data_IF_487399715662
#
_entry.id   IF_487399715662
#
_cell.length_a   1.000
_cell.length_b   1.000
_cell.length_c   1.000
_cell.angle_alpha   90.00
_cell.angle_beta   90.00
_cell.angle_gamma   90.00
#
_symmetry.space_group_name_H-M   'P 1'
#
loop_
_entity.id
_entity.type
_entity.pdbx_description
1 polymer ?
#
# COMPACT_ATOMS: atom_id res chain seq x y z
N UNK A 1 12.57 14.55 19.19
CA UNK A 1 11.64 14.93 19.30
C UNK A 1 10.99 13.89 18.39
N UNK A 2 10.50 13.33 18.45
CA UNK A 2 9.56 11.95 17.93
C UNK A 2 8.46 13.11 16.69
N UNK A 3 7.80 12.42 15.25
CA UNK A 3 7.07 13.31 14.77
C UNK A 3 5.68 12.24 15.40
N UNK A 4 4.76 13.74 16.19
CA UNK A 4 3.61 13.16 16.14
C UNK A 4 2.72 13.06 14.89
N UNK A 5 1.77 11.77 15.01
CA UNK A 5 1.04 11.92 13.72
C UNK A 5 0.30 13.05 13.86
N UNK A 6 -0.06 14.05 12.53
CA UNK A 6 -1.34 14.81 12.21
C UNK A 6 -2.51 14.70 12.93
N UNK A 7 -3.09 15.40 13.58
CA UNK A 7 -4.65 15.35 14.37
C UNK A 7 -5.55 15.30 12.93
N UNK A 8 -6.35 14.10 12.48
CA UNK A 8 -7.33 14.18 11.39
C UNK A 8 -8.73 14.94 12.38
N UNK A 9 -8.77 16.02 11.34
CA UNK A 9 -9.84 16.72 11.86
C UNK A 9 -11.11 15.87 10.97
N UNK A 10 -12.34 15.08 11.54
CA UNK A 10 -13.25 14.75 11.04
C UNK A 10 -14.75 15.29 11.43
N UNK A 11 -15.70 15.25 10.48
CA UNK A 11 -16.67 15.40 10.59
C UNK A 11 -17.73 14.31 10.59
N UNK A 12 -18.56 14.12 11.39
CA UNK A 12 -19.47 13.11 11.60
C UNK A 12 -20.58 13.09 10.96
N UNK A 13 -21.39 12.02 10.82
CA UNK A 13 -21.69 10.77 11.71
C UNK A 13 -21.62 9.13 10.69
N UNK A 14 -21.27 7.91 11.48
CA UNK A 14 -22.42 7.26 11.36
C UNK A 14 -21.59 5.74 12.36
N UNK A 15 -22.27 4.66 13.34
CA UNK A 15 -21.87 3.84 13.57
C UNK A 15 -20.73 3.52 14.54
N UNK A 16 -20.71 3.47 15.65
CA UNK A 16 -20.27 3.27 16.89
C UNK A 16 -19.47 1.77 16.76
N UNK A 17 -18.38 2.04 16.63
CA UNK A 17 -17.07 0.91 16.75
C UNK A 17 -15.82 1.70 17.37
N UNK A 18 -15.51 1.73 18.94
CA UNK A 18 -15.07 2.43 19.41
C UNK A 18 -13.23 2.17 18.24
N UNK A 19 -13.03 3.95 17.67
CA UNK A 19 -11.77 3.86 17.18
C UNK A 19 -10.55 3.95 18.19
N UNK A 20 -10.99 3.50 19.33
CA UNK A 20 -9.58 3.46 20.64
C UNK A 20 -8.88 2.41 20.57
N UNK A 21 -10.20 1.39 20.03
CA UNK A 21 -9.61 -0.23 20.28
C UNK A 21 -8.83 -0.42 19.48
N UNK A 22 -9.04 0.08 18.23
CA UNK A 22 -8.03 -0.58 16.86
C UNK A 22 -6.70 0.43 16.70
N UNK A 23 -6.79 1.54 17.45
CA UNK A 23 -5.81 2.37 17.45
C UNK A 23 -4.68 1.89 18.43
N UNK A 24 -5.02 1.42 19.03
CA UNK A 24 -4.44 0.99 20.81
C UNK A 24 -3.36 -0.03 19.93
N UNK A 25 -4.09 -1.08 19.44
CA UNK A 25 -3.10 -2.38 19.04
C UNK A 25 -2.47 -2.13 17.50
N UNK A 26 -2.44 -1.50 16.86
CA UNK A 26 -1.73 -1.92 16.12
C UNK A 26 -0.03 -0.89 16.12
N UNK A 27 0.10 0.42 17.20
CA UNK A 27 1.07 0.75 17.69
C UNK A 27 1.59 0.16 18.77
N UNK A 28 1.16 -0.46 19.71
CA UNK A 28 1.95 -1.09 20.94
C UNK A 28 2.32 -2.11 21.02
N UNK A 29 2.32 -3.05 20.04
CA UNK A 29 2.58 -4.29 19.78
C UNK A 29 4.18 -4.24 19.17
N UNK A 30 4.80 -3.13 18.53
CA UNK A 30 5.83 -3.67 17.75
C UNK A 30 7.03 -2.19 18.39
N UNK A 31 6.67 -1.61 19.37
CA UNK A 31 7.13 -0.30 20.24
C UNK A 31 8.84 -1.00 20.19
N UNK A 32 8.45 -2.00 21.22
CA UNK A 32 9.98 -3.15 21.10
C UNK A 32 11.04 -3.17 20.50
N UNK A 33 10.45 -3.49 18.74
CA UNK A 33 10.82 -3.64 17.41
C UNK A 33 11.77 -2.55 16.88
N UNK A 34 10.31 -1.57 17.26
CA UNK A 34 10.78 -0.43 16.60
C UNK A 34 12.02 0.14 17.21
N UNK A 35 11.97 -0.29 18.88
CA UNK A 35 13.71 0.37 19.38
C UNK A 35 14.69 -0.57 19.05
N UNK A 36 14.66 -1.95 19.17
CA UNK A 36 15.89 -2.51 18.24
C UNK A 36 16.59 -2.39 17.16
N UNK A 37 15.38 -1.76 16.09
CA UNK A 37 15.37 -1.64 14.90
C UNK A 37 16.16 0.07 15.07
N UNK A 38 15.49 0.84 15.99
CA UNK A 38 16.94 1.97 16.09
C UNK A 38 18.34 2.15 16.82
N UNK A 39 18.08 0.98 17.72
CA UNK A 39 19.33 0.95 18.35
C UNK A 39 20.39 0.29 17.12
N UNK A 40 19.96 -0.91 16.34
CA UNK A 40 20.65 -1.43 14.61
C UNK A 40 20.93 0.21 14.07
N UNK A 41 20.16 0.69 13.96
CA UNK A 41 20.55 1.75 12.82
C UNK A 41 21.57 2.20 13.03
N UNK A 42 21.21 3.26 14.56
CA UNK A 42 22.80 3.99 14.82
C UNK A 42 23.95 3.25 15.41
N UNK A 43 24.14 1.92 15.72
CA UNK A 43 25.55 1.01 15.42
C UNK A 43 25.66 1.03 14.33
N UNK A 44 24.88 0.41 13.26
CA UNK A 44 25.62 0.38 11.81
C UNK A 44 25.93 2.02 11.20
N UNK A 45 25.55 2.99 11.94
CA UNK A 45 26.08 4.35 11.36
C UNK A 45 27.48 4.70 11.91
N UNK A 46 27.64 4.32 13.18
CA UNK A 46 28.92 4.26 14.07
C UNK A 46 30.06 3.45 13.34
N UNK A 47 29.23 2.25 12.90
CA UNK A 47 30.32 1.33 12.40
C UNK A 47 30.88 1.89 10.39
N UNK A 48 29.95 2.33 9.91
CA UNK A 48 30.02 3.28 8.49
C UNK A 48 30.98 4.60 8.45
N UNK A 49 30.77 5.31 9.46
CA UNK A 49 31.76 6.26 9.83
C UNK A 49 32.84 5.56 10.24
N UNK A 50 33.47 4.34 11.13
CA UNK A 50 34.47 4.51 11.11
C UNK A 50 34.88 3.31 10.22
N UNK A 51 34.60 3.46 9.35
CA UNK A 51 35.12 2.81 7.89
C UNK A 51 35.20 3.29 6.50
N UNK A 52 34.94 4.38 6.85
CA UNK A 52 34.91 6.21 6.30
C UNK A 52 36.38 5.86 5.83
N UNK A 53 36.73 6.47 4.53
CA UNK A 53 37.95 6.67 4.72
C UNK A 53 38.51 7.97 5.01
N UNK A 54 39.53 7.58 6.17
CA UNK A 54 40.10 8.83 6.81
C UNK A 54 41.56 9.18 5.98
N UNK A 55 41.52 9.15 5.04
CA UNK A 55 42.85 9.51 4.51
C UNK A 55 42.80 10.37 3.15
N UNK A 56 41.52 10.29 2.91
CA UNK A 56 40.98 11.45 1.68
C UNK A 56 41.75 10.92 0.25
N UNK A 57 42.11 9.50 0.17
CA UNK A 57 42.57 9.29 -0.68
C UNK A 57 41.60 8.28 -1.96
N UNK A 58 40.81 7.50 -1.14
CA UNK A 58 39.36 7.14 -1.87
C UNK A 58 38.35 8.19 -2.11
N UNK A 59 37.96 8.26 -3.62
CA UNK A 59 36.68 8.92 -3.53
C UNK A 59 35.57 7.93 -3.21
N UNK A 60 34.50 9.04 -2.90
CA UNK A 60 33.18 7.70 -2.64
C UNK A 60 32.44 7.50 -3.59
N UNK A 61 32.32 6.33 -3.62
CA UNK A 61 31.78 5.86 -5.09
C UNK A 61 30.51 5.59 -4.90
N UNK A 62 29.34 6.21 -5.53
CA UNK A 62 28.12 5.91 -5.19
C UNK A 62 27.83 4.88 -5.66
N UNK A 63 27.33 3.91 -4.90
CA UNK A 63 27.03 2.92 -5.49
C UNK A 63 25.29 2.44 -4.87
N UNK A 64 25.02 3.20 -4.30
CA UNK A 64 23.29 3.43 -4.23
C UNK A 64 22.72 4.60 -3.59
N UNK A 65 23.33 5.69 -4.79
CA UNK A 65 22.38 7.04 -4.70
C UNK A 65 21.35 6.42 -5.88
N UNK A 66 19.99 6.45 -5.13
CA UNK A 66 18.47 6.57 -5.44
C UNK A 66 18.82 7.73 -6.73
N UNK A 67 19.02 7.70 -7.88
CA UNK A 67 19.48 9.12 -8.67
C UNK A 67 18.29 9.91 -8.36
N UNK A 68 18.24 11.51 -7.87
CA UNK A 68 17.43 12.32 -7.75
C UNK A 68 16.39 12.64 -8.53
N UNK A 69 16.60 12.49 -10.11
CA UNK A 69 16.15 12.93 -11.06
C UNK A 69 14.82 11.49 -11.36
N UNK A 70 14.92 9.82 -10.77
CA UNK A 70 13.83 9.35 -10.96
C UNK A 70 13.03 9.60 -10.42
N UNK A 71 12.60 10.73 -9.41
CA UNK A 71 11.33 11.21 -8.67
C UNK A 71 11.04 11.74 -9.65
N UNK A 72 11.28 12.82 -10.66
CA UNK A 72 11.12 13.59 -11.24
C UNK A 72 10.46 12.84 -12.56
N UNK A 73 11.14 11.91 -12.79
CA UNK A 73 10.63 10.64 -13.98
C UNK A 73 9.86 9.98 -13.60
N UNK A 74 9.48 9.54 -12.64
CA UNK A 74 8.57 8.38 -12.11
C UNK A 74 8.10 9.30 -10.79
N UNK A 75 7.35 9.66 -10.80
CA UNK A 75 6.57 10.56 -9.39
C UNK A 75 5.68 9.37 -8.53
N UNK A 76 6.17 9.30 -7.34
CA UNK A 76 4.95 8.22 -6.61
C UNK A 76 3.91 7.94 -7.00
N UNK A 77 3.46 6.69 -7.33
CA UNK A 77 1.97 5.93 -7.59
C UNK A 77 0.94 6.74 -6.60
N UNK A 78 1.48 7.44 -5.56
CA UNK A 78 0.46 8.38 -4.16
C UNK A 78 1.01 9.70 -4.69
N UNK A 79 1.55 10.38 -5.63
CA UNK A 79 1.95 11.78 -6.24
C UNK A 79 0.79 12.12 -7.37
N UNK A 80 -0.20 11.11 -7.65
CA UNK A 80 -1.04 11.50 -8.86
C UNK A 80 -1.86 12.74 -8.64
N UNK A 81 -2.10 13.95 -9.21
CA UNK A 81 -3.28 14.29 -9.05
C UNK A 81 -5.14 13.49 -9.01
N UNK A 82 -5.62 14.15 -8.64
CA UNK A 82 -6.59 13.35 -8.08
C UNK A 82 -7.86 13.06 -9.48
N UNK A 83 -7.66 12.27 -9.66
CA UNK A 83 -8.44 11.07 -11.23
C UNK A 83 -9.56 12.40 -11.18
N UNK A 84 -9.90 12.64 -12.75
CA UNK A 84 -11.24 13.45 -12.90
C UNK A 84 -12.13 12.24 -12.83
N UNK A 85 -13.70 13.05 -12.84
CA UNK A 85 -14.82 12.10 -12.37
C UNK A 85 -14.90 11.15 -13.24
N UNK A 86 -15.04 11.41 -14.67
CA UNK A 86 -14.76 10.36 -15.71
C UNK A 86 -13.96 9.44 -15.80
N UNK A 87 -12.72 9.70 -15.44
CA UNK A 87 -11.70 8.51 -15.21
C UNK A 87 -12.03 7.30 -14.22
N UNK A 88 -12.17 7.94 -13.10
CA UNK A 88 -12.72 7.55 -12.16
C UNK A 88 -13.67 6.67 -12.30
N UNK A 89 -14.92 6.86 -12.95
CA UNK A 89 -15.95 6.08 -13.06
C UNK A 89 -15.86 5.09 -13.99
N UNK A 90 -14.91 5.35 -15.39
CA UNK A 90 -14.29 4.23 -15.57
C UNK A 90 -13.81 3.34 -14.93
N UNK A 91 -12.90 3.52 -14.21
CA UNK A 91 -11.40 2.55 -13.08
C UNK A 91 -12.68 2.18 -12.75
N UNK A 92 -13.55 2.91 -11.56
CA UNK A 92 -14.53 1.94 -10.88
C UNK A 92 -15.59 0.94 -11.47
N UNK A 93 -15.71 1.15 -12.82
CA UNK A 93 -16.32 -0.38 -13.66
C UNK A 93 -15.43 -1.32 -14.13
N UNK A 94 -14.62 -1.06 -14.39
CA UNK A 94 -13.61 -1.95 -15.19
C UNK A 94 -12.80 -2.95 -13.57
N UNK A 95 -12.72 -2.48 -12.85
CA UNK A 95 -12.37 -2.85 -11.70
C UNK A 95 -12.92 -4.62 -11.41
N UNK A 96 -12.38 -5.40 -11.14
CA UNK A 96 -12.36 -6.38 -10.73
C UNK A 96 -13.73 -6.67 -9.78
N UNK A 97 -13.37 -6.03 -8.88
CA UNK A 97 -14.71 -5.84 -7.70
C UNK A 97 -16.04 -5.57 -7.73
N UNK A 98 -16.26 -5.01 -9.49
CA UNK A 98 -17.00 -3.99 -9.85
C UNK A 98 -17.94 -4.85 -10.97
N UNK A 99 -16.99 -6.15 -11.55
CA UNK A 99 -17.00 -6.64 -12.55
C UNK A 99 -18.61 -7.76 -12.03
N UNK A 100 -19.44 -7.63 -12.95
CA UNK A 100 -20.84 -8.55 -12.31
C UNK A 100 -20.73 -9.57 -12.88
N UNK A 101 -20.57 -10.53 -11.48
CA UNK A 101 -20.64 -11.72 -11.46
C UNK A 101 -21.65 -12.49 -12.17
N UNK A 102 -22.75 -11.90 -12.26
CA UNK A 102 -24.04 -12.78 -12.70
C UNK A 102 -24.08 -12.63 -14.22
N UNK A 103 -24.32 -13.91 -15.13
CA UNK A 103 -24.64 -13.62 -16.49
C UNK A 103 -26.07 -13.41 -16.39
N UNK A 104 -26.66 -13.05 -17.90
CA UNK A 104 -27.67 -12.64 -18.14
C UNK A 104 -27.86 -12.96 -19.41
N UNK A 105 -28.71 -14.21 -19.68
CA UNK A 105 -29.16 -14.27 -20.93
C UNK A 105 -30.06 -13.31 -21.74
N UNK A 106 -30.05 -13.26 -22.79
CA UNK A 106 -30.56 -12.65 -23.83
C UNK A 106 -31.84 -12.58 -23.76
N UNK A 107 -33.01 -13.59 -23.24
CA UNK A 107 -33.94 -14.21 -22.90
C UNK A 107 -34.06 -13.08 -21.36
N UNK A 108 -33.48 -12.13 -20.43
CA UNK A 108 -33.50 -11.52 -19.53
C UNK A 108 -33.15 -12.61 -17.95
N UNK A 109 -33.01 -13.71 -18.45
CA UNK A 109 -33.12 -14.87 -17.28
C UNK A 109 -31.38 -14.97 -16.69
N UNK A 110 -31.21 -14.43 -14.89
CA UNK A 110 -30.35 -14.57 -14.57
C UNK A 110 -29.70 -15.80 -14.12
N UNK A 111 -28.67 -16.21 -14.02
CA UNK A 111 -28.05 -17.57 -13.67
C UNK A 111 -27.78 -16.84 -12.53
N UNK A 112 -28.47 -18.17 -11.51
CA UNK A 112 -28.53 -17.90 -9.91
C UNK A 112 -26.48 -18.29 -9.69
N UNK A 113 -26.11 -17.81 -8.85
CA UNK A 113 -24.78 -17.95 -8.02
C UNK A 113 -24.41 -19.83 -7.99
N UNK A 114 -24.99 -20.85 -7.63
CA UNK A 114 -25.14 -21.98 -7.92
C UNK A 114 -24.58 -22.94 -8.76
N UNK A 115 -25.83 -22.07 -10.40
CA UNK A 115 -25.77 -22.76 -11.37
C UNK A 115 -24.12 -22.05 -12.08
N UNK A 116 -24.00 -21.36 -11.50
CA UNK A 116 -22.68 -20.76 -12.01
C UNK A 116 -21.14 -21.39 -11.92
N UNK A 117 -21.03 -21.32 -10.29
CA UNK A 117 -20.07 -22.53 -9.87
C UNK A 117 -20.47 -23.95 -10.07
N UNK A 118 -21.20 -24.16 -10.08
CA UNK A 118 -20.72 -25.61 -10.80
C UNK A 118 -20.54 -25.51 -12.43
N UNK A 119 -20.88 -24.95 -13.27
CA UNK A 119 -20.59 -24.96 -14.24
C UNK A 119 -18.81 -24.25 -14.95
N UNK A 120 -18.96 -23.74 -13.55
CA UNK A 120 -16.78 -22.85 -13.86
C UNK A 120 -16.12 -23.72 -13.05
N UNK A 121 -17.11 -24.30 -12.38
CA UNK A 121 -16.07 -25.96 -11.60
C UNK A 121 -16.14 -26.89 -12.86
N UNK A 122 -16.87 -27.25 -13.63
CA UNK A 122 -16.79 -28.04 -15.06
C UNK A 122 -15.37 -27.93 -15.56
N UNK A 123 -15.38 -26.37 -16.20
CA UNK A 123 -14.00 -25.99 -17.03
C UNK A 123 -13.31 -25.67 -16.38
N UNK A 124 -13.12 -25.21 -15.03
CA UNK A 124 -11.76 -25.47 -14.04
C UNK A 124 -10.80 -27.48 -14.30
N UNK A 125 -11.72 -27.91 -14.38
CA UNK A 125 -11.20 -29.54 -13.97
C UNK A 125 -11.18 -30.13 -15.45
N UNK A 126 -10.80 -29.34 -16.65
CA UNK A 126 -10.70 -29.89 -18.47
C UNK A 126 -9.66 -28.93 -18.62
N UNK A 127 -9.21 -27.91 -18.00
CA UNK A 127 -7.89 -26.95 -18.03
C UNK A 127 -6.39 -27.80 -17.86
#
# INVERSE_FOLDING_TARGET
RYPQCPPTVAAPHTEERDPRTLLRTRCSLDSGRAQELSRFYEWSQQHRWFYRDKSGMLYPVPYFVLPTKEKERYPLPLDFPPLSAQTRWHLLRVSPASLRTYQTFPSGKRVTARERATRDSFFEYRA
#
